data_IF_443133204492
#
_entry.id   IF_443133204492
#
_cell.length_a   1.000
_cell.length_b   1.000
_cell.length_c   1.000
_cell.angle_alpha   90.00
_cell.angle_beta   90.00
_cell.angle_gamma   90.00
#
_symmetry.space_group_name_H-M   'P 1'
#
loop_
_entity.id
_entity.type
_entity.pdbx_description
1 polymer ?
#
# COMPACT_ATOMS: atom_id res chain seq x y z
N UNK A 1 -14.06 -7.77 -5.79
CA UNK A 1 -13.62 -7.04 -4.27
C UNK A 1 -11.74 -6.81 -4.42
N UNK A 2 -11.59 -5.99 -4.09
CA UNK A 2 -10.03 -5.95 -4.00
C UNK A 2 -9.34 -5.75 -2.76
N UNK A 3 -8.04 -6.54 -2.59
CA UNK A 3 -7.84 -5.95 -0.75
C UNK A 3 -6.51 -5.13 -0.93
N UNK A 4 -6.39 -3.99 -0.17
CA UNK A 4 -5.74 -3.19 -0.33
C UNK A 4 -4.78 -3.22 0.95
N UNK A 5 -3.37 -3.03 1.13
CA UNK A 5 -2.55 -2.75 2.43
C UNK A 5 -2.78 -0.94 2.52
N UNK A 6 -2.56 0.05 3.63
CA UNK A 6 -2.92 1.22 3.38
C UNK A 6 -1.20 1.56 3.40
N UNK A 7 -0.83 2.66 2.79
CA UNK A 7 0.21 3.31 2.66
C UNK A 7 0.04 4.56 3.76
N UNK A 8 1.21 5.15 4.36
CA UNK A 8 1.18 6.25 5.47
C UNK A 8 2.70 6.76 5.30
N UNK A 9 2.59 7.98 5.45
CA UNK A 9 3.57 8.58 5.65
C UNK A 9 3.91 9.35 7.37
N UNK A 10 3.10 8.17 8.12
CA UNK A 10 3.62 8.03 9.85
C UNK A 10 4.71 7.64 9.48
N UNK A 11 5.71 7.38 10.16
CA UNK A 11 6.62 6.31 11.17
C UNK A 11 6.07 5.13 11.80
N UNK A 12 6.14 4.28 11.51
CA UNK A 12 5.71 3.04 12.35
C UNK A 12 6.34 3.00 13.58
N UNK A 13 5.38 3.22 14.87
CA UNK A 13 6.29 2.20 16.16
C UNK A 13 6.64 0.86 15.77
N UNK A 14 6.34 0.28 15.31
CA UNK A 14 6.90 -1.22 15.23
C UNK A 14 7.35 -1.21 13.30
N UNK A 15 8.72 -1.31 13.37
CA UNK A 15 8.97 -1.66 11.97
C UNK A 15 8.89 -2.91 11.17
N UNK A 16 8.65 -3.99 12.24
CA UNK A 16 8.19 -5.28 11.37
C UNK A 16 7.07 -5.12 11.11
N UNK A 17 6.02 -4.26 11.71
CA UNK A 17 4.72 -4.26 11.35
C UNK A 17 4.34 -2.92 10.39
N UNK A 18 5.60 -3.04 9.35
CA UNK A 18 5.56 -2.16 7.96
C UNK A 18 6.74 -2.46 7.39
N UNK A 19 6.25 -2.16 5.87
CA UNK A 19 7.65 -1.57 4.94
C UNK A 19 7.82 -0.67 4.86
N UNK A 20 8.63 0.35 4.63
CA UNK A 20 9.41 1.31 3.61
C UNK A 20 9.73 1.22 2.40
N UNK A 21 8.92 2.05 1.65
CA UNK A 21 8.52 2.27 -0.02
C UNK A 21 10.08 2.61 -0.43
N UNK A 22 10.82 1.99 -0.94
CA UNK A 22 12.36 2.72 -1.51
C UNK A 22 12.30 3.82 -2.03
N UNK A 23 12.91 4.41 -2.07
CA UNK A 23 13.20 5.70 -2.78
C UNK A 23 12.95 5.47 -4.33
N UNK A 24 13.75 4.69 -5.09
CA UNK A 24 13.72 4.43 -6.33
C UNK A 24 12.50 3.76 -7.13
N UNK A 25 11.83 3.18 -5.87
CA UNK A 25 10.31 2.13 -6.57
C UNK A 25 9.14 3.88 -6.38
N UNK A 26 9.66 4.79 -5.27
CA UNK A 26 8.79 6.38 -5.56
C UNK A 26 9.04 6.97 -6.79
N UNK A 27 10.03 7.01 -6.99
CA UNK A 27 10.58 7.93 -8.43
C UNK A 27 10.04 7.56 -9.53
N UNK A 28 10.16 6.13 -9.84
CA UNK A 28 9.60 5.40 -10.59
C UNK A 28 8.35 5.63 -10.79
N UNK A 29 7.31 5.21 -9.59
CA UNK A 29 6.02 5.00 -9.76
C UNK A 29 5.37 6.71 -9.67
N UNK A 30 6.22 8.15 -9.33
CA UNK A 30 5.67 9.20 -9.44
C UNK A 30 5.54 9.78 -8.15
N UNK A 31 5.58 8.99 -7.35
CA UNK A 31 4.99 9.38 -5.47
C UNK A 31 6.22 10.40 -5.00
N UNK A 32 5.71 11.26 -4.49
CA UNK A 32 6.71 12.22 -3.12
C UNK A 32 8.03 11.47 -2.71
N UNK A 33 8.82 12.68 -2.38
CA UNK A 33 10.39 12.37 -2.07
C UNK A 33 9.97 11.67 -0.47
N UNK A 34 9.07 12.15 0.25
CA UNK A 34 8.84 11.81 1.34
C UNK A 34 8.97 10.31 2.24
N UNK A 35 9.44 9.96 3.31
CA UNK A 35 9.16 8.31 3.49
C UNK A 35 7.91 8.24 4.09
N UNK A 36 7.49 6.66 3.49
CA UNK A 36 6.23 6.36 3.40
C UNK A 36 6.31 4.63 3.26
N UNK A 37 5.56 4.48 4.37
CA UNK A 37 5.29 2.84 4.69
C UNK A 37 4.31 2.21 4.38
N UNK A 38 4.27 1.23 3.31
CA UNK A 38 3.15 0.00 4.05
C UNK A 38 2.38 -0.81 5.05
N UNK A 39 1.87 -0.46 5.43
CA UNK A 39 0.79 -0.51 6.57
C UNK A 39 0.67 -2.16 6.18
N UNK A 40 1.49 -3.43 7.31
CA UNK A 40 1.32 -4.86 7.52
C UNK A 40 -0.12 -5.43 8.41
N UNK A 41 -0.34 -4.72 9.40
CA UNK A 41 -1.25 -5.17 9.94
C UNK A 41 -2.74 -4.58 9.38
N UNK A 42 -2.92 -3.83 8.50
CA UNK A 42 -4.46 -3.34 8.47
C UNK A 42 -4.64 -3.72 7.20
N UNK A 43 -5.96 -4.48 6.51
CA UNK A 43 -6.11 -5.23 5.62
C UNK A 43 -7.77 -4.62 4.96
N UNK A 44 -7.69 -3.42 4.07
CA UNK A 44 -8.98 -2.36 3.56
C UNK A 44 -9.41 -3.66 2.43
N UNK A 45 -10.78 -3.72 2.62
CA UNK A 45 -11.63 -4.57 2.01
C UNK A 45 -11.63 -2.93 0.62
N UNK A 46 -11.97 -3.11 -0.71
CA UNK A 46 -12.70 -2.23 -1.05
C UNK A 46 -13.31 -2.65 -2.65
N UNK A 47 -14.34 -2.24 -2.78
CA UNK A 47 -14.79 -2.25 -4.26
C UNK A 47 -14.41 -1.38 -5.12
N UNK A 48 -13.84 -2.17 -6.20
CA UNK A 48 -12.75 -1.67 -7.48
C UNK A 48 -13.85 -1.93 -8.77
N UNK A 49 -14.44 -1.14 -9.49
CA UNK A 49 -13.80 0.76 -9.19
C UNK A 49 -15.01 0.68 -8.41
N UNK A 50 -14.79 1.79 -7.24
CA UNK A 50 -15.59 2.75 -6.37
C UNK A 50 -15.04 3.78 -6.37
N UNK A 51 -15.74 5.26 -5.56
CA UNK A 51 -16.02 6.33 -5.45
C UNK A 51 -14.59 6.95 -4.74
N UNK A 52 -13.84 6.22 -4.23
CA UNK A 52 -13.40 6.61 -3.81
C UNK A 52 -11.84 6.58 -4.47
N UNK A 53 -11.64 6.06 -5.72
CA UNK A 53 -10.86 5.75 -6.63
C UNK A 53 -10.47 7.53 -7.06
N UNK A 54 -9.49 7.81 -6.94
CA UNK A 54 -9.02 9.46 -7.71
C UNK A 54 -7.76 9.14 -8.68
N UNK A 55 -7.93 9.62 -9.74
CA UNK A 55 -7.01 9.76 -10.84
C UNK A 55 -5.37 10.41 -10.31
N UNK A 56 -4.66 10.00 -11.06
CA UNK A 56 -2.97 10.12 -10.74
C UNK A 56 -2.87 11.53 -11.33
N UNK A 57 -2.60 12.58 -10.14
CA UNK A 57 -2.11 13.94 -10.46
C UNK A 57 -1.27 14.02 -11.26
N UNK A 58 -2.10 15.10 -12.79
CA UNK A 58 -1.42 15.39 -13.82
C UNK A 58 -1.35 14.04 -14.80
N UNK A 59 -2.30 13.04 -14.49
CA UNK A 59 -2.26 12.36 -15.81
C UNK A 59 -3.80 12.28 -16.56
N UNK A 60 -3.18 12.76 -18.03
CA UNK A 60 -3.87 13.23 -18.88
C UNK A 60 -5.02 12.14 -19.16
N UNK A 61 -4.69 10.83 -19.05
CA UNK A 61 -5.56 9.95 -19.54
C UNK A 61 -6.50 8.94 -18.44
N UNK A 62 -6.21 9.91 -17.28
CA UNK A 62 -6.78 9.86 -16.34
C UNK A 62 -7.31 8.14 -15.50
N UNK A 63 -5.37 7.90 -15.78
CA UNK A 63 -5.49 6.58 -14.68
C UNK A 63 -5.42 6.76 -13.49
N UNK A 64 -5.96 5.63 -12.60
CA UNK A 64 -6.23 5.03 -10.90
C UNK A 64 -5.86 4.79 -10.23
N UNK A 65 -4.08 4.20 -11.19
CA UNK A 65 -2.83 3.70 -10.49
C UNK A 65 -1.85 3.95 -11.28
N UNK A 66 -0.46 4.34 -9.85
CA UNK A 66 0.63 4.92 -10.39
C UNK A 66 1.59 3.78 -11.03
N UNK A 67 1.43 2.48 -11.26
CA UNK A 67 2.08 1.57 -11.53
C UNK A 67 2.03 0.53 -10.57
N UNK A 68 3.30 -0.47 -11.00
CA UNK A 68 3.51 -1.85 -10.70
C UNK A 68 4.62 -1.81 -9.56
N UNK A 69 4.59 -2.16 -8.81
CA UNK A 69 5.34 -2.59 -7.48
C UNK A 69 6.44 -2.94 -8.34
N UNK A 70 7.63 -3.04 -8.18
CA UNK A 70 9.05 -4.31 -8.33
C UNK A 70 8.75 -5.45 -7.39
N UNK A 71 8.86 -6.59 -8.17
CA UNK A 71 8.99 -7.83 -7.85
C UNK A 71 9.51 -8.34 -6.60
N UNK A 72 10.74 -7.80 -6.54
CA UNK A 72 11.16 -7.98 -5.32
C UNK A 72 10.68 -7.22 -4.19
N UNK A 73 9.99 -6.35 -4.53
CA UNK A 73 9.28 -5.33 -3.11
C UNK A 73 8.32 -5.86 -2.79
N UNK A 74 7.54 -6.43 -3.63
CA UNK A 74 6.17 -7.49 -3.45
C UNK A 74 6.47 -8.04 -2.67
N UNK A 75 7.21 -9.30 -2.95
CA UNK A 75 7.78 -10.30 -2.33
C UNK A 75 7.97 -9.97 -0.84
N UNK A 76 8.80 -9.19 -0.45
CA UNK A 76 9.30 -8.46 0.66
C UNK A 76 7.78 -8.16 1.96
N UNK A 77 6.87 -7.65 0.93
CA UNK A 77 5.33 -7.14 1.79
C UNK A 77 4.81 -8.49 1.94
N UNK A 78 4.41 -9.47 1.00
CA UNK A 78 3.78 -10.58 1.21
C UNK A 78 4.36 -11.52 1.70
N UNK A 79 6.17 -11.65 1.81
CA UNK A 79 6.59 -12.38 2.65
C UNK A 79 6.01 -11.84 4.87
N UNK A 80 6.40 -10.52 4.67
CA UNK A 80 5.86 -9.97 6.00
C UNK A 80 5.01 -10.34 6.14
N UNK A 81 3.80 -10.00 5.33
CA UNK A 81 2.33 -9.81 5.84
C UNK A 81 1.75 -11.09 6.27
N UNK A 82 2.01 -12.43 5.79
CA UNK A 82 1.48 -13.78 5.81
C UNK A 82 2.34 -14.06 7.79
N UNK A 83 4.03 -13.30 7.79
CA UNK A 83 4.48 -13.84 9.09
C UNK A 83 3.40 -12.86 9.69
N UNK A 84 2.94 -11.68 9.69
CA UNK A 84 2.28 -11.08 10.45
C UNK A 84 0.86 -11.60 10.91
N UNK A 85 0.04 -11.97 9.63
CA UNK A 85 -1.44 -12.81 9.38
C UNK A 85 -0.88 -13.95 10.77
N UNK A 86 -0.34 -14.97 10.62
CA UNK A 86 0.25 -16.48 11.20
C UNK A 86 0.32 -15.87 12.53
N UNK A 87 1.08 -14.59 12.85
CA UNK A 87 0.82 -13.78 14.58
C UNK A 87 -0.38 -13.53 14.97
N UNK A 88 -1.36 -13.09 14.41
CA UNK A 88 -2.66 -12.75 14.65
C UNK A 88 -2.58 -11.09 14.26
N UNK A 89 -1.76 -10.76 13.99
CA UNK A 89 -1.66 -9.06 14.38
C UNK A 89 -2.81 -8.54 12.77
N UNK A 90 -3.44 -9.16 12.35
CA UNK A 90 -3.69 -8.64 10.97
C UNK A 90 -4.94 -8.07 11.45
N UNK A 91 -5.46 -6.94 11.25
CA UNK A 91 -6.92 -6.29 11.73
C UNK A 91 -7.31 -6.01 10.36
N UNK A 92 -8.65 -6.89 9.97
CA UNK A 92 -9.43 -6.41 8.85
C UNK A 92 -10.57 -5.22 9.02
N UNK A 93 -10.30 -4.50 8.14
CA UNK A 93 -10.87 -2.81 8.10
C UNK A 93 -11.88 -3.11 6.89
N UNK A 94 -12.74 -3.08 7.25
CA UNK A 94 -14.02 -2.76 6.34
C UNK A 94 -14.33 -1.38 6.19
N UNK A 95 -14.20 -0.48 4.86
CA UNK A 95 -14.39 0.64 4.59
C UNK A 95 -15.72 0.23 3.47
N UNK A 96 -16.62 1.04 4.17
CA UNK A 96 -17.82 1.19 3.21
C UNK A 96 -18.28 2.35 2.80
N UNK A 97 -17.67 2.34 1.49
CA UNK A 97 -18.23 3.52 0.49
C UNK A 97 -19.33 3.10 0.38
#
# INVERSE_FOLDING_TARGET
MVTILPVTHTPPSDTSLAVEIPHATKVRLGLDDDRSWVVLTELNYFQWPGPDLRTVPGDPLGEVAYGQLPTAFYETIRTRWLAAYDAGKVTQVKRTS
#
